data_IF_067784222573
#
_entry.id   IF_067784222573
#
_cell.length_a   1.000
_cell.length_b   1.000
_cell.length_c   1.000
_cell.angle_alpha   90.00
_cell.angle_beta   90.00
_cell.angle_gamma   90.00
#
_symmetry.space_group_name_H-M   'P 1'
#
loop_
_entity.id
_entity.type
_entity.pdbx_description
1 polymer ?
#
# COMPACT_ATOMS: atom_id res chain seq x y z
N UNK A 1 -6.11 -22.70 7.67
CA UNK A 1 -6.36 -21.75 7.56
C UNK A 1 -5.62 -20.93 6.42
N UNK A 2 -6.28 -20.80 5.04
CA UNK A 2 -5.35 -20.00 3.83
C UNK A 2 -5.18 -18.40 3.95
N UNK A 3 -4.04 -18.53 3.80
CA UNK A 3 -3.12 -16.74 4.50
C UNK A 3 -2.57 -16.58 3.12
N UNK A 4 -2.50 -15.27 2.38
CA UNK A 4 -1.85 -14.81 1.32
C UNK A 4 -1.37 -13.77 1.96
N UNK A 5 -0.06 -13.35 1.91
CA UNK A 5 0.68 -12.20 2.26
C UNK A 5 1.80 -11.64 1.47
N UNK A 6 2.15 -10.14 1.36
CA UNK A 6 2.73 -9.77 0.78
C UNK A 6 3.28 -8.48 1.90
N UNK A 7 4.44 -8.33 1.68
CA UNK A 7 5.64 -7.06 2.81
C UNK A 7 6.22 -6.30 1.90
N UNK A 8 5.96 -5.00 1.74
CA UNK A 8 7.04 -4.12 0.89
C UNK A 8 7.82 -3.18 2.30
N UNK A 9 8.98 -3.29 2.47
CA UNK A 9 9.70 -1.77 3.23
C UNK A 9 11.16 -1.81 2.03
N UNK A 10 11.03 -0.19 2.03
CA UNK A 10 11.95 0.26 1.29
C UNK A 10 12.34 2.13 2.07
N UNK A 11 13.79 2.21 2.16
CA UNK A 11 14.16 3.44 2.41
C UNK A 11 14.66 4.03 1.09
N UNK A 12 14.54 5.70 0.72
CA UNK A 12 14.69 6.35 -0.38
C UNK A 12 14.74 7.37 0.00
N UNK A 13 15.59 8.55 -0.87
CA UNK A 13 15.96 9.85 -0.91
C UNK A 13 14.52 10.45 -1.83
N UNK A 14 14.39 11.56 -1.64
CA UNK A 14 13.42 12.60 -2.46
C UNK A 14 14.42 14.14 -2.21
N UNK A 15 15.10 14.39 -3.61
CA UNK A 15 15.37 15.58 -3.57
C UNK A 15 14.32 16.94 -3.27
N UNK A 16 13.63 17.20 -2.18
CA UNK A 16 12.63 17.75 -1.89
C UNK A 16 12.23 18.56 -0.52
N UNK A 17 11.87 19.12 -0.09
CA UNK A 17 11.57 19.86 1.38
C UNK A 17 10.65 18.70 2.33
N UNK A 18 10.87 18.45 3.66
CA UNK A 18 10.40 17.13 4.27
C UNK A 18 8.40 17.59 4.25
N UNK A 19 8.18 19.02 4.29
CA UNK A 19 6.70 18.91 4.47
C UNK A 19 5.91 18.56 2.90
N UNK A 20 6.74 19.32 1.83
CA UNK A 20 6.42 18.98 0.44
C UNK A 20 6.10 17.29 0.44
N UNK A 21 7.14 16.87 0.47
CA UNK A 21 7.16 15.09 0.62
C UNK A 21 5.80 14.82 1.50
N UNK A 22 6.04 15.31 2.48
CA UNK A 22 4.59 14.37 3.62
C UNK A 22 3.10 15.01 3.26
N UNK A 23 3.28 15.63 2.36
CA UNK A 23 1.99 16.51 1.80
C UNK A 23 1.24 15.47 0.79
N UNK A 24 2.59 15.17 -0.17
CA UNK A 24 2.60 14.04 -1.15
C UNK A 24 1.81 12.66 -0.69
N UNK A 25 2.72 12.43 0.38
CA UNK A 25 2.52 10.81 0.50
C UNK A 25 0.98 10.78 2.06
N UNK A 26 0.66 12.07 1.87
CA UNK A 26 -0.79 12.52 2.66
C UNK A 26 -2.30 12.43 1.86
N UNK A 27 -1.95 13.01 0.38
CA UNK A 27 -3.10 13.03 -0.28
C UNK A 27 -3.15 11.61 -0.94
N UNK A 28 -4.35 10.95 -0.85
CA UNK A 28 -4.71 9.75 -1.36
C UNK A 28 -5.18 9.53 -2.41
N UNK A 29 -5.16 10.87 -3.01
CA UNK A 29 -5.59 10.99 -4.77
C UNK A 29 -4.06 10.51 -5.11
N UNK A 30 -3.00 10.90 -4.99
CA UNK A 30 -1.50 10.52 -5.35
C UNK A 30 -1.49 8.64 -5.38
N UNK A 31 -1.80 8.30 -4.69
CA UNK A 31 -2.11 6.86 -4.49
C UNK A 31 -3.31 6.67 -5.88
N UNK A 32 -4.33 6.93 -5.92
CA UNK A 32 -5.10 6.40 -7.01
C UNK A 32 -4.90 6.68 -8.60
N UNK A 33 -3.93 8.06 -8.25
CA UNK A 33 -3.70 8.28 -9.57
C UNK A 33 -2.12 7.88 -10.44
N UNK A 34 -1.16 7.22 -9.54
CA UNK A 34 -0.05 6.87 -9.79
C UNK A 34 0.12 5.11 -9.26
N UNK A 35 -0.84 4.93 -8.41
CA UNK A 35 -0.36 3.17 -8.63
C UNK A 35 -1.53 2.32 -9.55
N UNK A 36 -0.71 1.63 -10.11
CA UNK A 36 -1.75 0.75 -10.79
C UNK A 36 -2.56 -0.35 -9.94
N UNK A 37 -4.16 -0.33 -10.50
CA UNK A 37 -5.02 -1.63 -9.83
C UNK A 37 -5.65 -0.98 -8.24
N UNK A 38 -5.22 0.21 -7.99
CA UNK A 38 -6.34 0.58 -7.37
C UNK A 38 -7.51 1.17 -8.12
N UNK A 39 -8.50 0.87 -7.45
CA UNK A 39 -10.16 1.10 -8.45
C UNK A 39 -10.30 2.22 -7.39
N UNK A 40 -10.12 2.00 -6.34
CA UNK A 40 -10.77 3.65 -5.31
C UNK A 40 -9.95 3.67 -4.26
N UNK A 41 -9.84 4.83 -3.40
CA UNK A 41 -9.76 5.34 -2.08
C UNK A 41 -10.49 6.57 -1.45
N UNK A 42 -10.93 6.04 -0.31
CA UNK A 42 -11.74 7.07 0.23
C UNK A 42 -11.92 6.85 1.27
N UNK A 43 -12.34 8.16 2.23
CA UNK A 43 -12.21 8.48 3.53
C UNK A 43 -14.02 8.41 4.30
N UNK A 44 -14.46 7.88 4.57
CA UNK A 44 -15.64 8.19 5.47
C UNK A 44 -15.69 9.46 6.31
N UNK A 45 -16.88 9.74 6.90
CA UNK A 45 -17.46 10.42 7.97
C UNK A 45 -17.26 9.84 9.31
N UNK A 46 -16.82 8.85 9.73
CA UNK A 46 -16.02 8.23 10.69
C UNK A 46 -14.21 8.08 10.72
N UNK A 47 -14.18 8.69 9.59
CA UNK A 47 -12.47 9.04 9.49
C UNK A 47 -11.73 7.55 8.84
N UNK A 48 -12.51 6.88 8.67
CA UNK A 48 -12.46 5.41 8.48
C UNK A 48 -11.70 5.54 6.74
N UNK A 49 -10.45 4.80 6.62
CA UNK A 49 -10.35 5.46 4.62
C UNK A 49 -10.28 3.66 4.26
N UNK A 50 -11.51 4.03 2.93
CA UNK A 50 -11.70 2.74 2.32
C UNK A 50 -10.70 2.40 0.96
N UNK A 51 -9.89 1.20 1.19
CA UNK A 51 -9.22 0.81 0.05
C UNK A 51 -10.34 0.17 -0.55
N UNK A 52 -9.97 -0.17 -2.07
CA UNK A 52 -10.60 -1.17 -2.96
C UNK A 52 -9.52 -1.47 -4.35
N UNK A 53 -8.84 -2.55 -4.00
CA UNK A 53 -7.78 -2.88 -4.78
C UNK A 53 -7.79 -4.18 -5.97
N UNK A 54 -7.96 -4.14 -7.05
CA UNK A 54 -8.00 -5.08 -7.77
C UNK A 54 -6.59 -5.88 -8.19
N UNK A 55 -6.47 -7.25 -7.92
CA UNK A 55 -5.49 -7.66 -7.96
C UNK A 55 -5.45 -9.06 -9.02
N UNK A 56 -4.44 -8.77 -9.59
CA UNK A 56 -4.10 -9.66 -10.86
C UNK A 56 -3.08 -10.92 -10.58
N UNK A 57 -3.73 -12.19 -10.67
CA UNK A 57 -1.95 -13.36 -10.40
C UNK A 57 -2.44 -14.14 -11.37
N UNK A 58 -1.55 -14.35 -12.54
CA UNK A 58 -1.20 -15.04 -13.35
C UNK A 58 -1.80 -16.58 -12.66
N UNK A 59 -2.33 -17.50 -13.75
CA UNK A 59 -2.60 -18.62 -13.52
C UNK A 59 -4.01 -18.50 -12.13
N UNK A 60 -4.04 -17.89 -11.69
CA UNK A 60 -5.30 -17.79 -10.68
C UNK A 60 -6.55 -16.79 -11.33
N UNK A 61 -6.18 -15.90 -11.29
CA UNK A 61 -6.83 -14.83 -12.18
C UNK A 61 -6.85 -13.16 -11.55
N UNK A 62 -7.91 -12.44 -11.97
CA UNK A 62 -8.15 -11.26 -10.78
C UNK A 62 -9.42 -11.39 -10.04
N UNK A 63 -8.92 -10.91 -8.90
CA UNK A 63 -9.91 -10.46 -7.85
C UNK A 63 -9.78 -8.97 -7.11
N UNK A 64 -10.73 -8.72 -6.59
CA UNK A 64 -10.68 -7.46 -6.02
C UNK A 64 -11.18 -7.61 -4.50
N UNK A 65 -10.24 -6.87 -3.97
CA UNK A 65 -10.40 -6.91 -2.13
C UNK A 65 -10.39 -5.11 -1.68
N UNK A 66 -11.25 -5.30 -0.36
CA UNK A 66 -11.54 -4.21 0.10
C UNK A 66 -10.56 -4.28 1.46
N UNK A 67 -10.46 -2.98 2.47
CA UNK A 67 -9.63 -3.03 3.06
C UNK A 67 -10.06 -1.72 3.96
N UNK A 68 -10.46 -1.39 4.98
CA UNK A 68 -10.76 -0.77 6.06
C UNK A 68 -9.80 -0.20 6.72
N UNK A 69 -9.42 1.10 6.49
CA UNK A 69 -8.01 1.91 8.01
C UNK A 69 -7.87 2.38 8.73
N UNK A 70 -7.79 2.34 9.68
CA UNK A 70 -8.07 3.32 10.82
C UNK A 70 -6.63 4.38 11.14
N UNK A 71 -6.96 5.70 10.93
CA UNK A 71 -5.23 6.69 11.13
C UNK A 71 -5.36 6.02 12.56
N UNK A 72 -3.34 5.95 12.87
CA UNK A 72 -2.81 6.17 14.09
C UNK A 72 -2.06 7.08 14.16
N UNK A 73 -1.56 7.38 13.13
CA UNK A 73 -0.67 8.59 13.02
C UNK A 73 -0.55 9.50 11.44
N UNK A 74 -0.65 10.74 11.75
CA UNK A 74 -0.80 11.70 10.55
C UNK A 74 -0.23 13.02 10.38
N UNK A 75 1.07 13.53 11.25
CA UNK A 75 1.68 14.21 11.96
C UNK A 75 3.02 15.14 10.92
N UNK A 76 4.03 15.32 11.46
CA UNK A 76 5.40 16.05 10.26
C UNK A 76 5.96 15.18 10.08
N UNK A 77 5.75 14.03 10.87
CA UNK A 77 7.23 12.96 10.76
C UNK A 77 6.75 11.96 10.06
N UNK A 78 5.58 11.34 10.85
CA UNK A 78 4.95 9.94 10.16
C UNK A 78 3.43 10.09 9.91
N UNK A 79 3.05 9.43 8.61
CA UNK A 79 2.26 9.12 7.97
C UNK A 79 1.96 7.28 8.35
N UNK A 80 0.98 6.76 9.75
CA UNK A 80 0.58 5.22 9.55
C UNK A 80 -0.36 4.81 9.41
N UNK A 81 -1.09 3.84 8.80
CA UNK A 81 -2.81 3.61 8.77
C UNK A 81 -2.67 1.96 9.23
N UNK A 82 -3.78 1.32 9.97
CA UNK A 82 -3.74 0.03 10.30
C UNK A 82 -5.27 -0.50 9.93
N UNK A 83 -5.11 -1.51 10.14
CA UNK A 83 -6.72 -2.30 9.72
C UNK A 83 -8.28 -1.46 10.91
N UNK A 84 -8.83 -1.61 10.33
CA UNK A 84 -10.24 -1.26 11.35
C UNK A 84 -9.92 -1.84 12.42
N UNK A 85 -10.48 -1.81 14.01
CA UNK A 85 -10.41 -2.85 14.96
C UNK A 85 -11.58 -3.69 14.17
N UNK A 86 -10.98 -4.97 14.78
CA UNK A 86 -12.11 -6.39 14.43
C UNK A 86 -11.93 -7.04 13.22
N UNK A 87 -11.43 -6.20 12.23
CA UNK A 87 -10.84 -6.93 10.79
C UNK A 87 -10.47 -8.22 10.80
N UNK A 88 -10.41 -9.20 10.41
CA UNK A 88 -10.06 -10.51 10.34
C UNK A 88 -9.47 -11.29 9.33
N UNK A 89 -9.93 -10.81 8.42
CA UNK A 89 -9.88 -11.39 6.83
C UNK A 89 -9.09 -10.58 5.92
N UNK A 90 -9.17 -8.91 5.68
CA UNK A 90 -8.37 -7.77 4.68
C UNK A 90 -7.51 -7.32 5.49
N UNK A 91 -6.36 -7.61 5.85
CA UNK A 91 -5.66 -6.51 6.82
C UNK A 91 -4.88 -6.26 5.77
N UNK A 92 -4.84 -5.00 5.96
CA UNK A 92 -3.64 -3.28 5.16
C UNK A 92 -2.93 -2.63 6.38
N UNK A 93 -2.49 -2.66 6.25
CA UNK A 93 -1.22 -1.99 6.90
C UNK A 93 0.12 -0.83 5.81
N UNK A 94 -0.44 0.60 6.39
CA UNK A 94 1.15 0.99 5.69
C UNK A 94 1.54 2.15 6.83
N UNK A 95 3.09 2.61 6.81
CA UNK A 95 3.67 3.82 7.14
C UNK A 95 4.54 4.07 6.22
N UNK A 96 4.78 5.85 6.65
CA UNK A 96 5.97 6.48 5.88
C UNK A 96 6.58 7.76 6.88
N UNK A 97 7.72 6.87 7.42
CA UNK A 97 8.68 8.43 7.96
C UNK A 97 9.59 8.88 7.37
N UNK A 98 9.18 10.55 7.64
CA UNK A 98 10.07 11.64 7.00
C UNK A 98 10.77 12.10 7.34
N UNK A 99 12.16 12.03 7.38
CA UNK A 99 13.53 11.91 8.19
C UNK A 99 14.17 13.22 7.26
N UNK A 100 14.30 14.66 7.82
CA UNK A 100 14.92 15.31 7.01
C UNK A 100 16.53 15.49 7.20
N UNK A 101 17.32 15.39 6.09
CA UNK A 101 18.28 15.11 5.74
C UNK A 101 19.16 16.45 5.34
N UNK A 102 18.66 17.98 4.99
CA UNK A 102 19.00 19.37 4.62
C UNK A 102 17.85 20.04 4.23
N UNK A 103 17.87 20.96 3.50
CA UNK A 103 17.09 21.70 3.32
C UNK A 103 15.96 21.52 2.17
N UNK A 104 16.11 21.02 0.87
CA UNK A 104 15.56 20.08 0.27
C UNK A 104 15.82 19.04 -0.06
N UNK A 105 16.03 17.80 1.49
CA UNK A 105 16.19 17.06 0.82
C UNK A 105 15.53 15.91 2.04
N UNK A 106 14.88 14.56 1.84
CA UNK A 106 14.40 14.05 2.88
C UNK A 106 14.73 12.49 2.73
N UNK A 107 14.79 11.62 3.88
CA UNK A 107 14.85 10.31 3.27
C UNK A 107 13.66 9.89 3.92
N UNK A 108 12.67 9.12 2.99
CA UNK A 108 11.69 8.32 3.10
C UNK A 108 11.83 6.73 3.80
N UNK A 109 10.97 6.45 4.76
CA UNK A 109 10.94 5.27 4.89
C UNK A 109 9.39 4.49 4.57
N UNK A 110 9.28 3.79 3.58
CA UNK A 110 7.89 3.42 3.47
C UNK A 110 7.51 2.02 3.56
N UNK A 111 6.99 1.36 4.09
CA UNK A 111 6.42 -0.12 4.05
C UNK A 111 4.80 -0.08 4.06
N UNK A 112 4.56 -0.87 3.63
CA UNK A 112 3.24 -1.44 3.42
C UNK A 112 3.15 -3.14 3.44
N UNK A 113 2.26 -3.33 4.36
CA UNK A 113 1.62 -5.04 4.88
C UNK A 113 0.24 -5.14 4.28
N UNK A 114 0.14 -6.23 3.29
CA UNK A 114 -1.43 -6.88 2.51
C UNK A 114 -1.32 -8.38 3.15
N UNK A 115 -2.17 -8.95 4.18
CA UNK A 115 -2.82 -9.71 4.63
C UNK A 115 -4.03 -10.01 4.06
N UNK A 116 -4.39 -11.21 3.59
CA UNK A 116 -5.48 -11.70 3.71
C UNK A 116 -6.01 -12.95 3.81
N UNK A 117 -6.48 -13.21 4.45
CA UNK A 117 -7.22 -14.55 5.21
C UNK A 117 -8.33 -15.47 4.82
N UNK A 118 -8.43 -16.59 4.25
CA UNK A 118 -9.68 -17.51 3.92
C UNK A 118 -9.87 -18.51 4.62
N UNK A 119 -10.96 -19.26 4.71
CA UNK A 119 -10.80 -20.67 4.81
C UNK A 119 -10.26 -21.56 3.87
N UNK A 120 -10.42 -21.09 2.94
CA UNK A 120 -9.63 -21.84 2.06
C UNK A 120 -9.43 -21.53 0.24
N UNK A 121 -8.56 -21.59 0.02
CA UNK A 121 -7.95 -21.03 -1.41
C UNK A 121 -8.85 -20.32 -2.15
N UNK A 122 -10.05 -21.28 -2.41
CA UNK A 122 -10.95 -21.02 -3.02
C UNK A 122 -12.31 -20.05 -3.20
N UNK A 123 -12.05 -19.28 -1.75
CA UNK A 123 -12.62 -17.45 -1.42
C UNK A 123 -11.86 -17.10 -2.28
N UNK A 124 -10.61 -16.66 -2.63
CA UNK A 124 -9.88 -15.47 -3.30
C UNK A 124 -10.31 -15.96 -4.66
N UNK A 125 -10.24 -17.18 -5.03
CA UNK A 125 -10.78 -17.52 -6.62
C UNK A 125 -10.83 -18.98 -6.79
N UNK A 126 -11.57 -19.55 -7.99
CA UNK A 126 -11.50 -21.34 -7.86
C UNK A 126 -10.30 -22.05 -8.48
N UNK A 127 -9.39 -21.03 -9.11
CA UNK A 127 -8.01 -21.90 -9.63
C UNK A 127 -6.85 -21.48 -8.33
N UNK A 128 -7.12 -20.20 -6.96
CA UNK A 128 -6.13 -20.68 -6.13
C UNK A 128 -6.40 -21.66 -5.71
N UNK A 129 -6.92 -22.87 -5.50
CA UNK A 129 -7.29 -23.78 -4.68
C UNK A 129 -5.64 -24.96 -5.25
N UNK A 130 -5.52 -24.67 -6.49
CA UNK A 130 -4.09 -25.75 -7.23
C UNK A 130 -3.30 -24.65 -7.34
N UNK A 131 -2.92 -23.66 -6.83
CA UNK A 131 -1.56 -22.53 -6.51
C UNK A 131 -1.76 -22.58 -5.12
N UNK A 132 -0.25 -23.05 -4.09
CA UNK A 132 -0.43 -23.23 -3.00
C UNK A 132 0.10 -21.92 -2.34
N UNK A 133 -0.12 -21.77 -1.04
CA UNK A 133 0.11 -20.45 -0.27
C UNK A 133 1.12 -19.81 -0.85
N UNK A 134 1.62 -20.29 -0.62
CA UNK A 134 3.26 -19.65 -0.97
C UNK A 134 3.03 -18.94 -2.62
N UNK A 135 3.00 -19.56 -3.50
CA UNK A 135 3.20 -19.15 -4.76
C UNK A 135 2.40 -18.31 -4.96
N UNK A 136 0.65 -17.52 -4.26
CA UNK A 136 -0.02 -16.84 -4.15
C UNK A 136 0.92 -15.40 -3.74
N UNK A 137 1.55 -15.73 -2.51
CA UNK A 137 1.87 -14.99 -1.76
C UNK A 137 3.23 -14.56 -2.26
N UNK A 138 4.10 -15.07 -2.98
CA UNK A 138 5.31 -14.60 -3.73
C UNK A 138 4.67 -13.68 -4.94
N UNK A 139 3.83 -13.99 -5.67
CA UNK A 139 3.09 -13.36 -6.91
C UNK A 139 2.58 -12.34 -6.85
N UNK A 140 2.05 -12.18 -5.19
CA UNK A 140 0.82 -11.24 -4.67
C UNK A 140 2.17 -10.14 -4.37
N UNK A 141 3.62 -10.36 -3.49
CA UNK A 141 3.95 -9.73 -3.16
C UNK A 141 5.09 -8.77 -4.31
N UNK A 142 5.93 -10.27 -5.10
CA UNK A 142 6.18 -9.13 -6.63
C UNK A 142 5.32 -8.41 -7.05
N UNK A 143 4.10 -8.31 -6.92
CA UNK A 143 3.05 -7.57 -7.94
C UNK A 143 3.19 -6.39 -6.94
N UNK A 144 3.36 -6.18 -5.88
CA UNK A 144 3.23 -4.84 -5.07
C UNK A 144 4.31 -4.11 -4.90
N UNK A 145 5.51 -5.13 -5.23
CA UNK A 145 6.66 -4.36 -5.11
C UNK A 145 7.03 -3.76 -6.20
N UNK A 146 6.73 -4.23 -7.32
CA UNK A 146 6.90 -3.52 -8.90
C UNK A 146 5.66 -2.52 -8.66
N UNK A 147 4.37 -2.36 -8.10
CA UNK A 147 3.39 -1.39 -7.92
C UNK A 147 4.20 -0.12 -7.31
N UNK A 148 4.87 -0.67 -5.91
CA UNK A 148 4.73 0.45 -5.18
C UNK A 148 6.44 1.13 -5.60
N UNK A 149 7.65 0.44 -6.53
CA UNK A 149 8.51 0.73 -6.75
C UNK A 149 8.43 1.60 -7.94
N UNK A 150 7.23 1.67 -8.71
CA UNK A 150 6.83 2.50 -9.67
C UNK A 150 6.25 3.59 -9.43
N UNK A 151 5.38 3.60 -7.92
CA UNK A 151 4.80 4.63 -7.08
C UNK A 151 6.16 5.68 -6.69
N UNK A 152 7.09 5.12 -6.56
CA UNK A 152 8.30 5.82 -5.59
C UNK A 152 8.55 6.45 -6.47
N UNK A 153 9.02 6.36 -8.10
CA UNK A 153 9.68 6.46 -8.95
C UNK A 153 9.24 7.26 -9.39
N UNK A 154 7.78 7.63 -9.27
CA UNK A 154 6.68 8.72 -9.86
C UNK A 154 6.62 9.78 -8.27
N UNK A 155 6.65 9.79 -7.34
CA UNK A 155 6.61 10.43 -6.69
C UNK A 155 8.10 10.90 -6.71
N UNK A 156 9.55 10.38 -6.85
CA UNK A 156 10.52 11.40 -7.00
C UNK A 156 10.44 12.35 -8.53
N UNK A 157 10.09 11.89 -9.61
CA UNK A 157 9.97 12.32 -10.59
C UNK A 157 8.94 13.64 -10.67
N UNK A 158 8.06 13.61 -9.86
CA UNK A 158 6.84 15.06 -9.19
C UNK A 158 7.59 16.10 -8.20
N UNK A 159 7.97 15.56 -7.50
CA UNK A 159 8.57 16.45 -6.06
C UNK A 159 9.77 16.95 -6.44
N UNK A 160 10.74 16.00 -7.38
CA UNK A 160 11.94 17.02 -7.50
C UNK A 160 12.24 17.67 -8.55
N UNK A 161 10.84 17.94 -9.09
CA UNK A 161 10.53 18.89 -10.21
C UNK A 161 10.03 20.15 -10.03
N UNK A 162 9.48 20.11 -8.80
CA UNK A 162 8.54 21.36 -7.97
C UNK A 162 9.60 22.09 -7.21
N UNK A 163 10.80 21.71 -7.24
CA UNK A 163 12.22 22.43 -6.61
C UNK A 163 12.96 22.71 -7.11
#
# INVERSE_FOLDING_TARGET
MFTVRADFSESFEILSKPNSVRLFFSDVKNFIDLMPNIESVHTDANGIMHWKIRVVIPLVGSFSEKFSLSEVSNDDETIEWKPTAGEKHNLMSFSTNFLPKGKNKTLVQFSQIIELRRTSAAELHFLAGFAGESVISGEMTRRISEMLDGFIQNAKDILEKED
#
